data_IF_799432496871
#
_entry.id   IF_799432496871
#
_cell.length_a   1.000
_cell.length_b   1.000
_cell.length_c   1.000
_cell.angle_alpha   90.00
_cell.angle_beta   90.00
_cell.angle_gamma   90.00
#
_symmetry.space_group_name_H-M   'P 1'
#
loop_
_entity.id
_entity.type
_entity.pdbx_description
1 polymer ?
#
# COMPACT_ATOMS: atom_id res chain seq x y z
N UNK A 1 -32.50 -66.65 -22.25
CA UNK A 1 -33.44 -65.68 -21.40
C UNK A 1 -31.95 -64.41 -21.33
N UNK A 2 -32.49 -62.85 -21.87
CA UNK A 2 -31.41 -61.90 -21.74
C UNK A 2 -32.72 -61.05 -20.62
N UNK A 3 -31.03 -60.54 -20.00
CA UNK A 3 -31.04 -59.19 -19.45
C UNK A 3 -29.71 -58.92 -19.13
N UNK A 4 -29.20 -57.41 -19.43
CA UNK A 4 -29.85 -55.96 -19.44
C UNK A 4 -28.82 -55.65 -19.02
N UNK A 5 -28.15 -54.85 -19.85
CA UNK A 5 -26.44 -54.09 -19.76
C UNK A 5 -26.92 -52.29 -19.56
N UNK A 6 -27.19 -51.87 -18.60
CA UNK A 6 -27.74 -50.72 -17.74
C UNK A 6 -25.80 -49.59 -18.26
N UNK A 7 -26.01 -49.20 -19.48
CA UNK A 7 -25.00 -47.98 -19.51
C UNK A 7 -25.51 -46.94 -18.74
N UNK A 8 -24.53 -46.14 -17.79
CA UNK A 8 -24.90 -44.92 -17.04
C UNK A 8 -23.35 -44.23 -17.79
N UNK A 9 -23.84 -42.82 -18.59
CA UNK A 9 -23.63 -41.86 -19.03
C UNK A 9 -23.21 -40.99 -17.93
N UNK A 10 -21.52 -40.54 -17.49
CA UNK A 10 -21.25 -39.55 -16.79
C UNK A 10 -21.58 -38.34 -17.38
N UNK A 11 -21.86 -37.71 -17.12
CA UNK A 11 -22.15 -36.15 -17.40
C UNK A 11 -20.98 -35.32 -16.35
N UNK A 12 -19.85 -35.37 -17.43
CA UNK A 12 -19.05 -33.70 -16.71
C UNK A 12 -19.61 -32.69 -16.60
N UNK A 13 -19.75 -32.61 -15.38
CA UNK A 13 -19.97 -30.75 -15.41
C UNK A 13 -19.06 -30.19 -15.20
N UNK A 14 -18.83 -28.92 -16.74
CA UNK A 14 -18.41 -28.28 -16.69
C UNK A 14 -18.26 -27.16 -15.68
N UNK A 15 -17.58 -27.02 -14.66
CA UNK A 15 -17.85 -25.46 -13.91
C UNK A 15 -17.09 -24.47 -14.50
N UNK A 16 -18.01 -23.69 -15.27
CA UNK A 16 -17.48 -22.53 -15.70
C UNK A 16 -17.40 -21.53 -14.76
N UNK A 17 -15.73 -21.36 -14.29
CA UNK A 17 -15.46 -19.88 -14.10
C UNK A 17 -15.71 -18.78 -13.88
N UNK A 18 -16.61 -18.15 -13.57
CA UNK A 18 -16.81 -17.07 -13.42
C UNK A 18 -15.60 -16.25 -13.18
N UNK A 19 -15.00 -15.69 -14.08
CA UNK A 19 -13.78 -14.74 -13.61
C UNK A 19 -14.02 -13.44 -12.44
N UNK A 20 -13.56 -13.12 -11.56
CA UNK A 20 -13.92 -12.30 -10.66
C UNK A 20 -14.37 -10.88 -11.50
N UNK A 21 -15.68 -10.26 -11.94
CA UNK A 21 -15.94 -9.17 -12.63
C UNK A 21 -14.98 -8.32 -12.37
N UNK A 22 -14.69 -7.20 -12.71
CA UNK A 22 -13.76 -6.44 -12.18
C UNK A 22 -14.16 -5.59 -11.72
N UNK A 23 -13.53 -5.06 -10.43
CA UNK A 23 -14.07 -3.98 -9.32
C UNK A 23 -14.54 -2.81 -9.73
N UNK A 24 -15.72 -2.20 -9.85
CA UNK A 24 -16.38 -1.66 -10.49
C UNK A 24 -15.68 0.16 -9.41
N UNK A 25 -15.27 1.43 -10.61
CA UNK A 25 -14.60 2.02 -10.25
C UNK A 25 -15.12 3.25 -8.58
N UNK A 26 -15.13 2.47 -7.44
CA UNK A 26 -15.50 2.90 -6.60
C UNK A 26 -14.89 4.44 -6.46
N UNK A 27 -16.27 5.35 -6.86
CA UNK A 27 -16.40 6.64 -6.01
C UNK A 27 -15.56 7.51 -6.82
N UNK A 28 -16.21 8.11 -8.00
CA UNK A 28 -15.40 9.19 -8.32
C UNK A 28 -15.88 10.58 -7.95
N UNK A 29 -16.14 10.80 -6.13
CA UNK A 29 -16.51 12.12 -5.63
C UNK A 29 -15.85 12.84 -6.26
N UNK A 30 -15.95 13.95 -6.13
CA UNK A 30 -15.58 15.48 -6.51
C UNK A 30 -13.97 15.21 -5.68
N UNK A 31 -12.91 14.91 -6.84
CA UNK A 31 -11.82 14.73 -5.81
C UNK A 31 -11.43 16.12 -5.46
N UNK A 32 -12.19 17.57 -5.81
CA UNK A 32 -11.41 18.94 -5.21
C UNK A 32 -12.24 18.97 -4.16
N UNK A 33 -13.24 18.33 -3.66
CA UNK A 33 -14.16 18.55 -2.51
C UNK A 33 -13.33 17.73 -1.63
N UNK A 34 -12.96 16.57 -1.79
CA UNK A 34 -12.19 15.55 -1.20
C UNK A 34 -10.75 16.42 -0.69
N UNK A 35 -9.92 16.97 -0.96
CA UNK A 35 -8.94 17.69 -0.87
C UNK A 35 -9.41 18.91 -0.24
N UNK A 36 -9.90 19.61 -0.52
CA UNK A 36 -10.49 20.63 0.59
C UNK A 36 -10.79 20.09 1.86
N UNK A 37 -11.92 18.93 1.38
CA UNK A 37 -11.79 18.51 3.10
C UNK A 37 -10.62 18.18 3.73
N UNK A 38 -9.83 17.33 3.31
CA UNK A 38 -8.42 17.20 3.91
C UNK A 38 -7.82 18.50 4.22
N UNK A 39 -7.21 19.33 3.65
CA UNK A 39 -7.10 20.47 3.77
C UNK A 39 -7.28 21.21 5.08
N UNK A 40 -8.90 21.33 5.42
CA UNK A 40 -9.38 22.01 6.29
C UNK A 40 -9.53 21.10 7.40
N UNK A 41 -9.07 20.06 7.67
CA UNK A 41 -9.34 19.00 8.61
C UNK A 41 -7.95 18.62 9.33
N UNK A 42 -6.62 18.77 8.48
CA UNK A 42 -5.30 18.66 8.33
C UNK A 42 -5.13 19.15 9.91
N UNK A 43 -4.70 17.93 10.99
CA UNK A 43 -4.11 18.54 12.19
C UNK A 43 -2.80 18.50 12.05
N UNK A 44 -2.22 18.07 11.29
CA UNK A 44 -0.20 17.52 10.84
C UNK A 44 0.33 18.75 11.20
N UNK A 45 1.66 19.01 11.82
CA UNK A 45 2.32 20.39 11.93
C UNK A 45 3.03 20.24 10.75
N UNK A 46 3.52 20.97 10.09
CA UNK A 46 4.10 21.78 8.55
C UNK A 46 5.22 20.63 8.49
N UNK A 47 5.18 20.13 7.22
CA UNK A 47 5.95 18.56 7.16
C UNK A 47 7.30 19.45 6.48
N UNK A 48 8.35 18.63 7.21
CA UNK A 48 9.44 19.29 6.61
C UNK A 48 10.49 18.31 6.02
N UNK A 49 11.08 18.03 5.35
CA UNK A 49 12.10 16.95 4.84
C UNK A 49 13.66 17.92 5.31
N UNK A 50 14.42 16.98 5.34
CA UNK A 50 15.70 17.46 6.24
C UNK A 50 16.30 17.65 4.39
N UNK A 51 17.63 18.30 4.54
CA UNK A 51 18.72 18.15 3.24
C UNK A 51 18.44 16.44 2.88
N UNK A 52 19.49 16.20 3.35
CA UNK A 52 19.49 14.50 2.98
C UNK A 52 18.57 13.96 2.11
N UNK A 53 17.27 13.90 3.07
CA UNK A 53 15.52 13.40 2.58
C UNK A 53 15.55 14.12 1.05
N UNK A 54 15.39 15.30 0.63
CA UNK A 54 15.53 16.00 -0.47
C UNK A 54 16.51 15.51 -1.54
N UNK A 55 17.60 15.44 -0.86
CA UNK A 55 19.13 14.79 -2.26
C UNK A 55 18.50 13.63 -2.14
N UNK A 56 17.83 12.48 -1.60
CA UNK A 56 17.90 11.19 -1.92
C UNK A 56 16.52 11.17 -2.87
N UNK A 57 15.23 11.84 -2.23
CA UNK A 57 14.55 11.92 -3.12
C UNK A 57 14.54 12.38 -4.41
N UNK A 58 15.60 13.23 -4.72
CA UNK A 58 16.03 13.51 -6.05
C UNK A 58 16.61 12.63 -7.04
N UNK A 59 17.54 11.82 -6.29
CA UNK A 59 18.39 11.05 -6.78
C UNK A 59 17.69 9.57 -6.97
N UNK A 60 16.71 9.10 -6.19
CA UNK A 60 15.65 7.85 -6.32
C UNK A 60 14.54 8.49 -7.52
N UNK A 61 14.32 9.58 -7.34
CA UNK A 61 13.54 10.06 -8.58
C UNK A 61 13.91 9.89 -10.10
N UNK A 62 15.49 10.31 -10.30
CA UNK A 62 16.38 10.46 -11.25
C UNK A 62 16.25 8.57 -11.85
N UNK A 63 16.88 7.72 -10.90
CA UNK A 63 16.90 6.63 -11.09
C UNK A 63 15.83 6.01 -11.40
N UNK A 64 14.48 6.37 -10.75
CA UNK A 64 13.36 5.62 -11.18
C UNK A 64 12.92 5.52 -12.50
N UNK A 65 12.80 7.30 -12.66
CA UNK A 65 12.53 7.51 -13.83
C UNK A 65 13.28 6.48 -15.01
N UNK A 66 14.25 6.44 -14.93
CA UNK A 66 15.79 5.48 -16.05
C UNK A 66 14.80 4.12 -16.17
N UNK A 67 14.02 3.54 -14.51
CA UNK A 67 13.25 2.07 -14.61
C UNK A 67 12.56 1.90 -15.44
N UNK A 68 11.68 2.71 -15.10
CA UNK A 68 10.36 3.17 -15.83
C UNK A 68 9.97 3.23 -17.24
N UNK A 69 11.23 3.74 -18.14
CA UNK A 69 11.84 4.02 -19.58
C UNK A 69 12.01 2.96 -19.87
N UNK A 70 13.19 1.67 -18.89
CA UNK A 70 13.06 0.53 -19.43
C UNK A 70 12.31 -0.50 -19.39
N UNK A 71 10.90 -0.18 -18.74
CA UNK A 71 10.36 -1.43 -18.45
C UNK A 71 8.91 -1.25 -19.53
N UNK A 72 8.98 0.12 -19.89
CA UNK A 72 7.86 0.21 -20.89
C UNK A 72 8.28 -0.53 -22.13
N UNK A 73 9.11 -1.40 -22.45
CA UNK A 73 9.20 -1.81 -24.37
C UNK A 73 8.62 -3.85 -23.93
N UNK A 74 7.95 -4.18 -22.88
CA UNK A 74 8.07 -5.63 -22.73
C UNK A 74 6.37 -5.64 -22.49
N UNK A 75 5.41 -5.85 -23.38
CA UNK A 75 4.17 -5.98 -23.54
C UNK A 75 3.58 -6.78 -23.44
N UNK A 76 3.27 -7.84 -22.09
CA UNK A 76 2.63 -9.17 -22.48
C UNK A 76 2.19 -9.22 -20.72
N UNK A 77 0.83 -9.46 -21.05
CA UNK A 77 -0.48 -9.75 -20.07
C UNK A 77 -0.20 -8.95 -18.79
N UNK A 78 -1.38 -9.23 -18.29
CA UNK A 78 -2.04 -8.25 -17.58
C UNK A 78 -0.94 -8.83 -15.69
N UNK A 79 -0.26 -9.59 -15.51
CA UNK A 79 0.69 -10.07 -15.02
C UNK A 79 0.51 -8.69 -13.51
N UNK A 80 0.90 -9.11 -12.58
CA UNK A 80 1.66 -8.00 -11.12
C UNK A 80 3.02 -8.48 -11.30
N UNK A 81 3.82 -7.71 -11.49
CA UNK A 81 5.32 -7.74 -10.66
C UNK A 81 4.88 -7.10 -9.08
N UNK A 82 5.56 -8.30 -7.99
CA UNK A 82 5.41 -8.06 -6.70
C UNK A 82 7.40 -8.08 -6.37
N UNK A 83 7.18 -7.50 -5.07
CA UNK A 83 8.41 -7.74 -4.47
C UNK A 83 8.28 -8.86 -3.74
N UNK A 84 7.72 -9.75 -3.74
CA UNK A 84 7.35 -11.07 -2.66
C UNK A 84 7.17 -10.31 -1.07
N UNK A 85 6.72 -9.03 -0.89
CA UNK A 85 6.13 -8.59 0.68
C UNK A 85 4.97 -9.88 1.09
N UNK A 86 5.54 -10.38 2.28
CA UNK A 86 4.28 -11.38 3.25
C UNK A 86 3.48 -10.42 3.67
N UNK A 87 2.26 -10.74 3.57
CA UNK A 87 1.05 -10.19 4.25
C UNK A 87 1.14 -10.69 5.82
N UNK A 88 0.66 -9.65 6.72
CA UNK A 88 0.66 -9.94 7.81
C UNK A 88 -0.49 -8.53 8.60
N UNK A 89 -1.53 -9.63 9.04
CA UNK A 89 -2.78 -9.07 10.02
C UNK A 89 -2.14 -8.04 10.79
N UNK A 90 -2.58 -6.70 11.30
CA UNK A 90 -2.33 -6.34 12.66
C UNK A 90 -2.71 -6.92 13.34
N UNK A 91 -1.89 -6.52 15.12
CA UNK A 91 -2.41 -7.45 16.16
C UNK A 91 -4.05 -7.01 17.01
N UNK A 92 -3.79 -5.60 16.69
CA UNK A 92 -4.83 -4.70 17.57
C UNK A 92 -5.52 -3.53 16.57
N UNK A 93 -6.29 -2.68 16.81
CA UNK A 93 -7.05 -1.78 15.83
C UNK A 93 -6.29 -0.72 15.31
N UNK A 94 -5.66 -0.38 15.71
CA UNK A 94 -4.37 0.50 15.63
C UNK A 94 -3.09 0.47 15.64
N UNK A 95 -2.51 -0.71 15.22
CA UNK A 95 -1.61 -1.19 14.69
C UNK A 95 -1.03 -1.38 13.29
N UNK A 96 -2.26 -0.46 12.40
CA UNK A 96 -1.67 -0.29 11.03
C UNK A 96 -0.22 -0.35 10.38
N UNK A 97 0.77 0.64 11.36
CA UNK A 97 1.78 1.06 11.04
C UNK A 97 2.83 -0.40 11.25
N UNK A 98 3.03 -0.63 12.39
CA UNK A 98 3.69 -1.22 12.99
C UNK A 98 3.92 -2.66 11.97
N UNK A 99 2.13 -3.18 11.44
CA UNK A 99 1.96 -4.48 10.91
C UNK A 99 2.69 -3.86 9.11
N UNK A 100 2.34 -2.85 8.83
CA UNK A 100 2.75 -2.27 7.66
C UNK A 100 4.33 -2.01 7.26
N UNK A 101 5.11 -1.51 8.50
CA UNK A 101 6.74 -1.57 8.33
C UNK A 101 7.05 -3.08 7.93
N UNK A 102 6.38 -4.12 8.87
CA UNK A 102 6.96 -5.45 9.16
C UNK A 102 7.06 -6.65 7.78
N UNK A 103 5.74 -5.98 7.02
CA UNK A 103 4.97 -6.52 6.06
C UNK A 103 6.36 -5.69 4.52
N UNK A 104 6.68 -4.54 4.56
CA UNK A 104 7.35 -3.50 3.67
C UNK A 104 8.81 -3.94 3.80
N UNK A 105 9.21 -4.61 5.31
CA UNK A 105 10.60 -4.98 5.15
C UNK A 105 10.59 -6.30 5.08
N UNK A 106 9.52 -7.49 4.69
CA UNK A 106 9.55 -8.63 4.43
C UNK A 106 10.02 -8.50 3.00
N UNK A 107 9.46 -7.65 2.12
CA UNK A 107 9.84 -7.64 0.91
C UNK A 107 11.36 -7.75 0.36
N UNK A 108 12.00 -7.28 1.15
CA UNK A 108 13.54 -7.23 1.16
C UNK A 108 14.53 -8.65 1.52
N UNK A 109 13.85 -9.21 2.42
CA UNK A 109 14.62 -10.12 3.56
C UNK A 109 13.35 -11.35 3.47
N UNK A 110 12.94 -11.24 2.52
CA UNK A 110 11.65 -12.70 2.76
C UNK A 110 11.06 -13.01 4.35
N UNK A 111 11.68 -12.35 5.17
CA UNK A 111 11.35 -12.85 6.57
C UNK A 111 9.81 -12.34 6.70
N UNK A 112 9.17 -13.37 7.12
CA UNK A 112 7.17 -13.14 7.78
C UNK A 112 7.18 -13.09 9.15
N UNK A 113 6.15 -12.57 9.89
CA UNK A 113 5.78 -12.61 11.05
C UNK A 113 6.95 -12.34 12.60
N UNK A 114 7.71 -11.12 12.03
CA UNK A 114 8.51 -9.88 12.67
C UNK A 114 7.07 -9.51 13.46
N UNK A 115 8.43 -9.50 14.72
CA UNK A 115 6.99 -8.31 16.27
C UNK A 115 6.70 -7.02 15.92
N UNK A 116 5.29 -6.89 15.83
CA UNK A 116 4.63 -5.83 15.59
C UNK A 116 4.44 -5.24 16.56
N UNK A 117 4.97 -5.66 17.76
CA UNK A 117 4.80 -4.49 19.34
C UNK A 117 6.59 -4.48 19.08
N UNK A 118 7.32 -5.06 18.32
CA UNK A 118 9.01 -4.31 18.68
C UNK A 118 8.71 -2.82 17.50
N UNK A 119 8.40 -3.53 16.85
CA UNK A 119 8.24 -2.38 15.84
C UNK A 119 6.78 -1.28 15.89
N UNK A 120 6.14 -1.43 16.79
CA UNK A 120 5.19 -0.39 17.45
C UNK A 120 6.03 0.71 18.13
N UNK A 121 6.56 -0.12 19.55
CA UNK A 121 7.76 0.26 20.30
C UNK A 121 9.00 1.43 19.65
N UNK A 122 9.13 0.96 18.40
CA UNK A 122 10.37 1.95 17.34
C UNK A 122 9.46 3.04 16.81
N UNK A 123 8.42 2.49 15.99
CA UNK A 123 8.22 3.46 15.88
C UNK A 123 6.98 4.82 16.24
N UNK A 124 7.23 4.75 17.81
CA UNK A 124 6.30 5.19 18.76
C UNK A 124 4.85 5.34 19.19
N UNK A 125 4.25 3.76 18.41
CA UNK A 125 2.92 3.52 17.96
C UNK A 125 2.45 4.35 19.51
N UNK A 126 1.09 4.50 19.48
CA UNK A 126 0.22 5.22 20.51
C UNK A 126 -1.51 4.32 20.38
N UNK A 127 -2.19 4.54 20.75
CA UNK A 127 -3.86 3.74 20.74
C UNK A 127 -4.01 4.93 19.49
N UNK A 128 -3.23 6.28 18.96
CA UNK A 128 -4.07 7.06 17.99
C UNK A 128 -3.22 6.32 16.77
N UNK A 129 -2.52 5.51 16.43
CA UNK A 129 -2.12 4.87 15.62
C UNK A 129 -0.29 5.58 15.33
N UNK A 130 0.02 5.04 14.25
CA UNK A 130 1.40 5.54 14.29
C UNK A 130 1.50 6.76 13.13
N UNK A 131 1.89 8.03 13.60
CA UNK A 131 2.41 9.09 13.00
C UNK A 131 2.57 9.05 11.44
N UNK A 132 2.47 10.24 10.36
CA UNK A 132 2.92 9.84 9.13
C UNK A 132 4.66 10.96 9.30
N UNK A 133 3.79 12.28 10.48
CA UNK A 133 5.33 12.91 10.82
C UNK A 133 4.49 13.46 12.06
N UNK A 134 6.15 14.43 12.41
CA UNK A 134 5.64 14.97 13.57
C UNK A 134 5.99 14.14 15.14
N UNK A 135 6.46 12.85 15.21
CA UNK A 135 6.63 11.91 15.90
C UNK A 135 8.11 11.12 15.68
N UNK A 136 9.27 11.57 16.20
CA UNK A 136 10.49 11.01 16.13
C UNK A 136 10.35 9.36 16.44
N UNK A 137 10.99 8.11 15.82
CA UNK A 137 10.88 7.32 16.24
C UNK A 137 12.07 7.14 17.02
N UNK A 138 12.14 5.72 17.71
CA UNK A 138 13.18 5.14 19.00
C UNK A 138 14.23 4.42 18.20
N UNK A 139 14.92 5.44 17.23
CA UNK A 139 16.27 5.08 16.40
C UNK A 139 17.17 6.12 16.55
N UNK A 140 18.46 5.71 16.11
CA UNK A 140 19.68 7.04 16.57
C UNK A 140 19.23 8.54 16.03
N UNK A 141 18.95 8.51 14.63
CA UNK A 141 19.17 9.47 14.34
C UNK A 141 17.46 9.49 13.71
N UNK A 142 16.13 10.30 14.41
CA UNK A 142 14.86 10.55 13.58
C UNK A 142 14.63 11.40 12.98
N UNK A 143 14.16 11.68 12.14
CA UNK A 143 14.18 12.60 10.75
C UNK A 143 12.50 13.24 11.66
N UNK A 144 11.45 12.73 12.12
CA UNK A 144 10.07 12.68 12.10
C UNK A 144 9.17 12.24 11.56
N UNK A 145 9.67 11.69 10.77
CA UNK A 145 9.01 10.30 9.77
C UNK A 145 9.28 9.16 10.23
N UNK A 146 8.17 8.36 11.22
CA UNK A 146 8.91 7.22 12.05
C UNK A 146 9.46 5.96 11.66
N UNK A 147 8.04 6.03 9.65
CA UNK A 147 8.16 4.80 9.17
C UNK A 147 9.61 4.51 8.61
N UNK A 148 9.93 5.53 7.96
CA UNK A 148 11.56 5.48 7.21
C UNK A 148 12.63 5.51 7.70
N UNK A 149 12.34 6.11 9.40
CA UNK A 149 13.41 6.16 10.16
C UNK A 149 14.07 4.65 10.36
N UNK A 150 12.56 3.96 10.92
CA UNK A 150 12.66 2.54 11.23
C UNK A 150 13.26 1.61 10.55
N UNK A 151 12.86 1.32 8.64
CA UNK A 151 13.28 1.26 8.04
C UNK A 151 14.33 1.03 7.84
N UNK A 152 14.81 2.56 7.43
CA UNK A 152 16.59 2.22 7.60
C UNK A 152 17.13 2.14 8.64
N UNK A 153 16.80 2.03 9.70
CA UNK A 153 17.89 1.35 10.93
C UNK A 153 17.57 -0.12 10.93
N UNK A 154 16.76 -0.60 10.61
CA UNK A 154 16.63 -1.98 9.97
C UNK A 154 17.40 -2.53 9.03
N UNK A 155 17.05 -1.87 8.07
CA UNK A 155 17.63 -2.29 6.59
C UNK A 155 18.62 -1.11 5.95
N UNK A 156 19.86 -1.21 6.76
CA UNK A 156 20.65 -0.13 6.84
C UNK A 156 21.15 -0.43 4.88
N UNK A 157 20.98 1.54 4.15
CA UNK A 157 21.49 1.45 3.10
C UNK A 157 20.46 0.95 2.27
N UNK A 158 18.87 0.51 2.80
CA UNK A 158 17.71 0.61 1.61
C UNK A 158 17.25 1.80 1.41
N UNK A 159 17.57 3.23 2.20
CA UNK A 159 17.73 4.69 1.61
C UNK A 159 16.06 4.78 1.61
N UNK A 160 15.19 4.30 2.23
CA UNK A 160 13.49 4.68 2.45
C UNK A 160 13.66 6.50 3.03
N UNK A 161 12.57 6.64 2.04
CA UNK A 161 12.70 8.66 1.83
C UNK A 161 10.91 8.61 2.29
N UNK A 162 10.39 9.70 2.45
CA UNK A 162 9.06 10.20 2.50
C UNK A 162 8.45 10.79 1.74
N UNK A 163 7.47 10.91 0.78
CA UNK A 163 7.46 11.45 -0.47
C UNK A 163 5.92 12.00 0.06
N UNK A 164 5.70 13.21 0.59
CA UNK A 164 4.80 13.84 0.63
C UNK A 164 3.85 14.13 -0.28
N UNK A 165 2.21 14.39 -0.49
CA UNK A 165 1.62 14.32 -1.60
C UNK A 165 0.60 15.62 -1.14
N UNK A 166 0.36 16.38 -1.85
CA UNK A 166 -0.68 17.40 -1.88
C UNK A 166 -2.02 16.92 -1.83
N UNK A 167 -2.58 17.57 -1.10
CA UNK A 167 -4.15 17.00 -0.83
C UNK A 167 -4.88 16.47 -2.11
N UNK A 168 -4.85 17.11 -3.26
CA UNK A 168 -5.56 16.99 -4.42
C UNK A 168 -3.93 16.46 -5.52
N UNK A 169 -3.69 15.01 -4.87
CA UNK A 169 -2.40 14.66 -6.04
C UNK A 169 -2.66 15.17 -7.80
N UNK A 170 -1.70 15.63 -8.15
CA UNK A 170 -1.39 16.00 -9.85
C UNK A 170 -1.55 14.42 -10.63
N UNK A 171 -1.35 15.00 -11.73
CA UNK A 171 -1.10 14.10 -12.66
C UNK A 171 0.59 13.54 -12.64
N UNK A 172 1.52 14.72 -12.14
CA UNK A 172 3.15 14.32 -12.16
C UNK A 172 3.05 13.76 -10.73
N UNK A 173 2.25 13.56 -9.71
CA UNK A 173 2.38 13.01 -8.44
C UNK A 173 2.21 11.49 -8.40
N UNK A 174 0.97 11.35 -9.59
CA UNK A 174 0.54 10.01 -10.28
C UNK A 174 1.71 9.26 -10.44
N UNK A 175 2.54 10.22 -12.19
CA UNK A 175 3.63 9.52 -12.11
C UNK A 175 4.24 9.16 -11.67
N UNK A 176 5.13 10.09 -10.63
CA UNK A 176 6.28 9.71 -9.79
C UNK A 176 6.21 8.85 -8.63
N UNK A 177 4.48 8.12 -8.35
CA UNK A 177 4.35 7.15 -7.63
C UNK A 177 4.38 5.89 -8.41
N UNK A 178 3.86 5.68 -9.62
CA UNK A 178 4.07 4.92 -10.75
C UNK A 178 5.82 4.43 -11.07
N UNK A 179 6.59 5.60 -10.87
CA UNK A 179 7.78 5.76 -11.43
C UNK A 179 8.53 4.99 -9.92
N UNK A 180 8.01 5.39 -9.24
CA UNK A 180 8.67 4.87 -7.85
C UNK A 180 8.14 3.36 -7.49
N UNK A 181 7.21 3.17 -7.74
CA UNK A 181 6.77 1.57 -7.55
C UNK A 181 7.57 0.40 -8.60
N UNK A 182 7.69 1.17 -9.64
CA UNK A 182 8.44 0.24 -10.34
C UNK A 182 9.71 0.15 -10.24
N UNK A 183 10.97 1.11 -9.54
CA UNK A 183 11.72 1.04 -9.12
C UNK A 183 11.93 0.20 -7.90
N UNK A 184 11.23 0.42 -6.79
CA UNK A 184 11.59 -0.12 -5.53
C UNK A 184 10.94 -1.95 -6.04
N UNK A 185 9.81 -2.35 -6.43
CA UNK A 185 9.54 -3.82 -6.62
C UNK A 185 10.86 -4.49 -7.84
N UNK A 186 11.58 -3.27 -8.59
CA UNK A 186 12.77 -4.46 -9.12
C UNK A 186 14.15 -4.57 -8.57
N UNK A 187 13.83 -3.47 -7.53
CA UNK A 187 15.51 -3.81 -6.27
C UNK A 187 14.74 -4.73 -5.30
N UNK A 188 13.43 -5.14 -4.99
CA UNK A 188 12.83 -6.41 -3.94
C UNK A 188 12.49 -5.22 -2.92
N UNK A 189 12.43 -3.93 -2.95
CA UNK A 189 11.79 -3.27 -1.79
C UNK A 189 9.92 -3.16 -2.32
N UNK A 190 9.27 -2.63 -1.13
CA UNK A 190 7.86 -2.52 -1.00
C UNK A 190 7.96 -1.22 -0.75
N UNK A 191 6.84 -0.17 -1.08
CA UNK A 191 6.64 1.18 -0.57
C UNK A 191 5.23 0.90 0.70
N UNK A 192 5.60 1.71 1.61
CA UNK A 192 4.69 1.91 2.91
C UNK A 192 3.74 2.90 2.52
N UNK A 193 2.94 3.20 2.52
CA UNK A 193 1.62 4.00 1.71
C UNK A 193 1.39 4.73 3.06
N UNK A 194 0.74 5.93 3.29
CA UNK A 194 -0.13 6.46 4.52
C UNK A 194 -1.21 6.56 3.43
N UNK A 195 -2.60 6.04 3.68
CA UNK A 195 -3.45 6.40 3.40
C UNK A 195 -4.34 7.68 4.14
N UNK A 196 -5.39 8.02 3.16
CA UNK A 196 -6.27 8.91 3.92
C UNK A 196 -7.80 9.08 3.30
N UNK A 197 -8.18 8.07 3.81
CA UNK A 197 -9.83 7.71 3.37
C UNK A 197 -10.79 8.91 3.71
N UNK A 198 -11.57 9.13 2.92
CA UNK A 198 -12.80 10.10 3.80
C UNK A 198 -14.03 9.73 3.00
N UNK A 199 -15.43 10.62 3.69
CA UNK A 199 -16.33 10.12 3.21
C UNK A 199 -16.51 10.75 1.97
N UNK A 200 -17.71 9.95 0.81
CA UNK A 200 -17.55 10.31 -0.51
C UNK A 200 -15.94 10.33 -1.13
N UNK A 201 -15.01 9.76 -0.83
CA UNK A 201 -13.89 9.84 -1.66
C UNK A 201 -13.53 8.35 -2.01
N UNK A 202 -12.34 7.95 -2.71
CA UNK A 202 -12.04 6.49 -3.08
C UNK A 202 -11.81 5.62 -1.99
N UNK A 203 -12.14 4.60 -1.90
CA UNK A 203 -11.55 3.80 -0.42
C UNK A 203 -10.92 2.33 -1.11
N UNK A 204 -9.76 2.35 -0.36
CA UNK A 204 -9.14 0.90 -0.10
C UNK A 204 -10.42 -0.40 -0.45
N UNK A 205 -10.12 -1.37 -1.32
CA UNK A 205 -10.52 -2.41 -1.22
C UNK A 205 -11.10 -3.22 -0.34
N UNK A 206 -12.20 -3.29 0.19
CA UNK A 206 -13.03 -3.72 1.32
C UNK A 206 -13.58 -2.71 2.89
N UNK A 207 -13.40 -1.78 2.69
CA UNK A 207 -13.24 -0.39 3.62
C UNK A 207 -14.59 -0.12 3.12
N UNK A 208 -15.11 0.57 4.49
CA UNK A 208 -16.43 1.02 4.25
C UNK A 208 -16.19 2.91 3.98
N UNK A 209 -17.00 3.47 3.89
CA UNK A 209 -17.07 4.83 3.20
C UNK A 209 -17.37 5.53 4.25
N UNK A 210 -16.18 5.86 4.98
CA UNK A 210 -15.94 6.55 6.19
C UNK A 210 -14.53 7.03 6.15
N UNK A 211 -14.04 8.06 7.39
CA UNK A 211 -12.55 8.85 7.75
C UNK A 211 -11.90 7.50 8.10
N UNK A 212 -10.79 7.37 7.60
CA UNK A 212 -9.58 6.52 8.09
C UNK A 212 -8.43 6.31 7.70
N UNK A 213 -7.83 6.48 8.63
CA UNK A 213 -6.02 7.18 8.52
C UNK A 213 -5.91 5.17 8.72
N UNK A 214 -4.74 5.38 7.96
CA UNK A 214 -4.21 3.93 7.64
C UNK A 214 -3.10 3.75 7.03
N UNK A 215 -2.29 2.79 7.66
CA UNK A 215 -0.86 2.09 6.64
C UNK A 215 -1.11 0.94 5.73
N UNK A 216 -0.73 0.96 4.64
CA UNK A 216 -0.60 -0.26 4.10
C UNK A 216 0.98 -0.48 3.45
N UNK A 217 1.32 -1.59 3.17
CA UNK A 217 2.15 -1.91 2.13
C UNK A 217 1.83 -2.22 0.58
N UNK A 218 2.49 -1.69 -0.28
CA UNK A 218 1.67 -1.63 -2.03
C UNK A 218 3.58 -2.19 -2.36
N UNK A 219 3.69 -3.33 -2.89
CA UNK A 219 4.56 -4.21 -2.88
C UNK A 219 5.08 -4.73 -4.68
N UNK A 220 3.55 -4.43 -5.57
CA UNK A 220 3.51 -4.72 -6.85
C UNK A 220 2.87 -3.88 -7.48
N UNK A 221 3.31 -4.47 -9.35
CA UNK A 221 2.54 -2.79 -10.19
C UNK A 221 2.30 -4.13 -11.35
N UNK A 222 1.63 -3.64 -12.11
CA UNK A 222 0.91 -4.34 -13.18
C UNK A 222 2.46 -3.41 -14.51
N UNK A 223 2.55 -4.56 -15.66
CA UNK A 223 3.30 -4.14 -16.61
C UNK A 223 2.95 -3.05 -17.71
N UNK A 224 1.57 -2.63 -17.59
CA UNK A 224 1.25 -1.57 -18.28
C UNK A 224 1.33 -0.33 -17.92
N UNK A 225 2.94 -0.14 -17.59
CA UNK A 225 3.11 1.46 -16.67
C UNK A 225 2.64 1.26 -15.37
N UNK A 226 2.63 0.20 -14.55
CA UNK A 226 2.28 0.40 -13.44
C UNK A 226 0.80 1.02 -13.22
N UNK A 227 0.03 0.98 -14.12
CA UNK A 227 -1.78 1.79 -13.78
C UNK A 227 -2.38 0.62 -12.54
N UNK A 228 -1.96 -0.28 -12.58
CA UNK A 228 -2.52 -0.95 -11.33
C UNK A 228 -1.45 -1.49 -10.45
N UNK A 229 -1.79 -1.58 -9.17
CA UNK A 229 -0.45 -1.70 -8.35
C UNK A 229 -1.55 -2.98 -7.64
N UNK A 230 -0.69 -3.69 -6.32
CA UNK A 230 -0.80 -4.85 -5.34
C UNK A 230 -0.53 -3.76 -4.43
N UNK A 231 -1.27 -4.40 -3.44
CA UNK A 231 -1.49 -3.46 -1.95
C UNK A 231 -1.20 -4.92 -0.94
N UNK A 232 -0.95 -4.86 -0.07
CA UNK A 232 -1.31 -5.84 1.01
C UNK A 232 -1.41 -5.16 2.41
N UNK A 233 -3.64 -5.21 3.01
CA UNK A 233 -3.72 -4.39 4.01
C UNK A 233 -3.74 -5.21 5.11
N UNK A 234 -3.14 -4.52 6.30
CA UNK A 234 -2.59 -5.09 7.21
C UNK A 234 -4.29 -5.32 8.33
N UNK A 235 -5.52 -4.83 7.65
CA UNK A 235 -6.72 -5.22 8.64
C UNK A 235 -7.26 -6.46 7.84
N UNK A 236 -6.52 -7.23 6.63
CA UNK A 236 -7.19 -7.88 5.97
C UNK A 236 -6.90 -9.74 6.61
N UNK A 237 -7.67 -10.27 7.44
CA UNK A 237 -7.85 -11.30 8.51
C UNK A 237 -7.43 -10.91 9.89
N UNK A 238 -7.77 -9.46 9.99
CA UNK A 238 -8.39 -9.30 11.83
C UNK A 238 -9.72 -9.46 11.70
N UNK A 239 -9.78 -10.23 13.46
CA UNK A 239 -11.19 -10.30 13.40
C UNK A 239 -12.62 -9.60 13.28
N UNK A 240 -13.09 -9.61 13.67
CA UNK A 240 -14.78 -8.42 13.35
C UNK A 240 -14.56 -8.02 14.67
N UNK A 241 -14.10 -8.85 16.08
CA UNK A 241 -14.11 -8.65 17.44
C UNK A 241 -12.92 -7.23 17.84
N UNK A 242 -12.45 -7.24 16.49
CA UNK A 242 -11.42 -6.17 16.84
C UNK A 242 -11.52 -4.86 15.88
N UNK A 243 -11.94 -5.34 14.81
CA UNK A 243 -12.50 -4.55 13.32
C UNK A 243 -13.79 -4.32 13.13
N UNK A 244 -15.08 -3.88 13.29
CA UNK A 244 -16.21 -4.55 12.49
C UNK A 244 -16.50 -4.66 11.43
N UNK A 245 -15.72 -3.85 10.63
CA UNK A 245 -15.84 -4.03 9.36
C UNK A 245 -14.83 -4.81 8.40
N UNK A 246 -13.98 -5.58 9.71
CA UNK A 246 -12.66 -6.19 8.61
C UNK A 246 -12.80 -7.30 8.00
N UNK A 247 -13.89 -8.24 7.95
CA UNK A 247 -14.54 -8.96 7.40
C UNK A 247 -14.89 -9.42 5.85
N UNK A 248 -15.17 -7.97 5.22
CA UNK A 248 -15.11 -7.23 3.77
C UNK A 248 -13.21 -7.07 3.57
N UNK A 249 -12.50 -7.22 4.00
CA UNK A 249 -10.83 -6.40 3.86
C UNK A 249 -10.55 -7.88 3.17
N UNK A 250 -9.63 -7.66 2.17
CA UNK A 250 -8.70 -8.99 1.97
C UNK A 250 -7.40 -8.58 2.28
N UNK A 251 -6.69 -9.31 2.28
CA UNK A 251 -5.50 -9.76 2.61
C UNK A 251 -4.40 -8.96 1.92
N UNK A 252 -4.61 -9.29 0.72
CA UNK A 252 -3.98 -8.40 -0.61
C UNK A 252 -5.01 -8.20 -1.76
N UNK A 253 -4.78 -7.06 -2.33
CA UNK A 253 -5.69 -6.38 -3.25
C UNK A 253 -4.89 -6.18 -4.14
N UNK A 254 -5.65 -5.48 -5.49
CA UNK A 254 -4.97 -4.87 -6.19
C UNK A 254 -6.37 -3.16 -6.76
N UNK A 255 -5.48 -2.31 -6.90
CA UNK A 255 -5.99 -0.93 -7.04
C UNK A 255 -5.56 -0.14 -8.22
N UNK A 256 -6.26 1.13 -9.13
CA UNK A 256 -5.26 1.73 -9.84
C UNK A 256 -4.57 2.77 -8.63
N UNK A 257 -3.66 2.33 -9.54
CA UNK A 257 -1.94 3.54 -9.25
C UNK A 257 -2.68 5.13 -9.13
N UNK A 258 -3.32 5.53 -9.68
CA UNK A 258 -4.26 6.98 -9.33
C UNK A 258 -4.97 7.03 -8.18
N UNK A 259 -5.73 5.58 -8.41
CA UNK A 259 -6.80 6.41 -6.77
C UNK A 259 -5.57 6.26 -4.95
N UNK A 260 -4.97 4.87 -5.20
CA UNK A 260 -4.88 4.81 -4.23
C UNK A 260 -3.40 6.35 -4.00
N UNK A 261 -2.99 7.16 -5.11
CA UNK A 261 -2.25 7.69 -4.67
C UNK A 261 -3.26 9.13 -4.44
N UNK A 262 -4.35 9.00 -4.78
CA UNK A 262 -5.33 9.68 -4.53
C UNK A 262 -6.00 9.62 -3.18
N UNK A 263 -5.97 8.52 -2.56
CA UNK A 263 -6.27 7.38 -1.06
C UNK A 263 -4.64 8.64 -0.30
N UNK A 264 -4.01 8.48 -0.49
CA UNK A 264 -2.52 9.04 -0.05
C UNK A 264 -2.46 10.65 -0.20
N UNK A 265 -3.12 11.64 -0.86
CA UNK A 265 -3.47 12.85 -0.56
C UNK A 265 -3.48 13.44 0.43
N UNK A 266 -2.86 14.13 1.39
CA UNK A 266 -2.41 15.11 2.28
C UNK A 266 -1.50 14.43 3.57
N UNK A 267 -1.19 12.89 2.75
CA UNK A 267 0.29 12.35 3.43
C UNK A 267 1.10 12.15 2.94
N UNK A 268 1.29 10.55 2.25
CA UNK A 268 2.10 10.35 0.91
C UNK A 268 2.64 8.87 1.45
N UNK A 269 3.66 8.39 0.82
CA UNK A 269 4.06 7.68 0.72
C UNK A 269 6.03 7.10 1.58
N UNK A 270 6.36 5.92 1.84
CA UNK A 270 8.01 5.99 2.19
C UNK A 270 8.83 5.04 1.08
N UNK A 271 9.41 5.17 0.05
CA UNK A 271 9.81 4.37 -0.58
C UNK A 271 11.30 4.37 -1.07
#
# INVERSE_FOLDING_TARGET
MACGICGGIFAAAAILGASPAGAADAGNGDRDAVGEYKAATDTLPEQKLTAGQKELLAEKAADAKGAAARSAGAYGTKAIKSSGAIQQSQINSYYCGPATLVITQSAHDEVGGRSQTAAGNELNTTTAGTAWYGINADVPNPTGYPIPDVLNNRMPGAGYAPRALPYTPTAANKTAFRDAITHNTTGDYAIAGNAWEVVGGPHLVGHPNREIFHWVSIDGHSDDGAKTVQYRDPVGGVPTSVISWAASVPRTATISSDTITTIMGGRGYVW
#
